data_IF_634467271313
#
_entry.id   IF_634467271313
#
_cell.length_a   1.000
_cell.length_b   1.000
_cell.length_c   1.000
_cell.angle_alpha   90.00
_cell.angle_beta   90.00
_cell.angle_gamma   90.00
#
_symmetry.space_group_name_H-M   'P 1'
#
loop_
_entity.id
_entity.type
_entity.pdbx_description
1 polymer ?
#
# COMPACT_ATOMS: atom_id res chain seq x y z
N UNK A 1 -0.20 -25.05 -9.58
CA UNK A 1 -0.82 -26.61 -9.26
C UNK A 1 -0.72 -26.92 -7.55
N UNK A 2 -0.82 -25.42 -6.61
CA UNK A 2 -1.41 -25.69 -5.48
C UNK A 2 -2.65 -25.32 -5.04
N UNK A 3 -3.23 -24.20 -6.27
CA UNK A 3 -4.56 -23.89 -5.61
C UNK A 3 -5.79 -25.43 -5.58
N UNK A 4 -5.62 -26.42 -6.52
CA UNK A 4 -6.68 -27.00 -6.26
C UNK A 4 -6.62 -27.89 -5.27
N UNK A 5 -5.11 -28.37 -4.87
CA UNK A 5 -4.93 -29.23 -3.45
C UNK A 5 -5.37 -28.56 -2.22
N UNK A 6 -5.85 -27.14 -2.14
CA UNK A 6 -6.20 -26.23 -1.20
C UNK A 6 -7.44 -26.17 -0.82
N UNK A 7 -8.68 -26.51 -1.73
CA UNK A 7 -10.29 -26.55 -1.42
C UNK A 7 -10.38 -27.99 -2.24
N UNK A 8 -10.45 -28.36 -1.08
CA UNK A 8 -11.60 -29.75 -1.09
C UNK A 8 -10.79 -31.07 -0.01
N UNK A 9 -9.47 -31.06 0.22
CA UNK A 9 -8.53 -31.56 0.84
C UNK A 9 -8.15 -30.75 2.02
N UNK A 10 -8.95 -30.08 2.62
CA UNK A 10 -9.17 -29.54 3.77
C UNK A 10 -9.22 -30.37 5.01
N UNK A 11 -9.79 -31.61 4.98
CA UNK A 11 -9.96 -32.58 5.71
C UNK A 11 -7.81 -32.89 6.51
N UNK A 12 -7.37 -33.59 5.28
CA UNK A 12 -5.95 -33.98 5.30
C UNK A 12 -5.34 -32.51 5.40
N UNK A 13 -5.63 -31.59 5.08
CA UNK A 13 -4.73 -29.89 4.59
C UNK A 13 -4.94 -29.60 6.47
N UNK A 14 -6.03 -29.78 6.85
CA UNK A 14 -6.37 -29.35 8.21
C UNK A 14 -5.74 -30.42 9.17
N UNK A 15 -5.41 -31.83 9.17
CA UNK A 15 -5.16 -32.80 9.98
C UNK A 15 -3.68 -32.70 10.08
N UNK A 16 -2.92 -32.09 8.76
CA UNK A 16 -1.52 -32.11 8.71
C UNK A 16 -1.32 -30.55 9.74
N UNK A 17 -1.67 -29.77 10.03
CA UNK A 17 -1.64 -28.48 10.35
C UNK A 17 -2.09 -28.52 12.35
N UNK A 18 -2.73 -29.44 12.13
CA UNK A 18 -3.42 -29.59 13.78
C UNK A 18 -5.13 -29.93 13.85
N UNK A 19 -5.50 -30.23 14.92
CA UNK A 19 -6.93 -29.92 15.24
C UNK A 19 -7.23 -28.76 15.30
N UNK A 20 -8.97 -28.99 15.34
CA UNK A 20 -9.55 -27.61 15.80
C UNK A 20 -9.43 -26.77 16.98
N UNK A 21 -9.39 -27.81 17.98
CA UNK A 21 -8.72 -27.22 19.27
C UNK A 21 -7.51 -26.70 19.42
N UNK A 22 -6.56 -27.24 18.26
CA UNK A 22 -5.31 -26.65 18.58
C UNK A 22 -5.47 -25.15 17.78
N UNK A 23 -6.06 -25.41 16.96
CA UNK A 23 -6.44 -23.92 16.16
C UNK A 23 -7.00 -22.71 16.91
N UNK A 24 -7.83 -23.14 18.00
CA UNK A 24 -8.39 -22.32 18.80
C UNK A 24 -7.51 -21.76 19.66
N UNK A 25 -6.50 -23.16 20.21
CA UNK A 25 -5.23 -22.59 20.72
C UNK A 25 -4.46 -21.38 20.54
N UNK A 26 -4.04 -21.34 18.94
CA UNK A 26 -3.45 -20.71 18.62
C UNK A 26 -4.24 -19.57 18.66
N UNK A 27 -5.50 -19.36 18.45
CA UNK A 27 -5.80 -17.85 18.20
C UNK A 27 -5.90 -17.54 19.80
N UNK A 28 -6.35 -18.02 20.43
CA UNK A 28 -6.30 -17.85 21.84
C UNK A 28 -4.91 -16.96 22.04
N UNK A 29 -3.74 -18.15 21.66
CA UNK A 29 -2.76 -17.48 22.23
C UNK A 29 -2.08 -15.58 20.87
N UNK A 30 -2.24 -16.05 20.14
CA UNK A 30 -2.09 -14.74 19.90
C UNK A 30 -3.03 -13.36 20.58
N UNK A 31 -4.19 -13.78 20.57
CA UNK A 31 -4.75 -12.61 21.78
C UNK A 31 -4.59 -12.29 22.77
N UNK A 32 -3.74 -13.35 23.41
CA UNK A 32 -2.41 -12.99 24.31
C UNK A 32 -1.86 -12.19 24.11
N UNK A 33 -0.81 -12.26 22.98
CA UNK A 33 -0.03 -11.33 22.83
C UNK A 33 -0.17 -10.09 21.96
N UNK A 34 -2.05 -9.60 22.34
CA UNK A 34 -2.00 -8.78 21.37
C UNK A 34 -2.11 -8.47 20.11
N UNK A 35 -1.99 -9.50 19.68
CA UNK A 35 -2.21 -10.27 17.99
C UNK A 35 -3.65 -10.35 17.18
N UNK A 36 -4.48 -9.48 16.52
CA UNK A 36 -5.39 -10.10 16.04
C UNK A 36 -5.02 -11.27 14.89
N UNK A 37 -6.42 -11.94 14.64
CA UNK A 37 -5.99 -13.40 13.66
C UNK A 37 -7.18 -12.69 12.65
N UNK A 38 -6.30 -12.66 11.01
CA UNK A 38 -7.14 -12.76 10.12
C UNK A 38 -7.45 -14.27 9.16
N UNK A 39 -8.64 -14.51 8.81
CA UNK A 39 -8.75 -15.97 8.45
C UNK A 39 -9.05 -15.26 6.62
N UNK A 40 -7.78 -15.86 6.64
CA UNK A 40 -8.21 -15.90 4.92
C UNK A 40 -9.51 -17.05 4.09
N UNK A 41 -10.35 -16.43 3.31
CA UNK A 41 -11.32 -17.09 3.25
C UNK A 41 -11.60 -17.12 1.89
N UNK A 42 -12.33 -17.76 0.86
CA UNK A 42 -12.32 -18.29 -0.71
C UNK A 42 -13.73 -18.22 -0.76
N UNK A 43 -14.56 -17.15 -0.32
CA UNK A 43 -16.04 -17.21 -1.26
C UNK A 43 -16.52 -17.32 -2.46
N UNK A 44 -15.09 -17.46 -3.73
CA UNK A 44 -15.12 -17.67 -4.86
C UNK A 44 -15.52 -18.57 -5.82
N UNK A 45 -14.43 -19.22 -4.85
CA UNK A 45 -14.52 -20.84 -6.00
C UNK A 45 -13.76 -21.76 -5.22
N UNK A 46 -13.90 -23.28 -5.89
CA UNK A 46 -14.21 -24.28 -4.89
C UNK A 46 -13.00 -25.58 -5.72
N UNK A 47 -12.54 -26.03 -5.12
CA UNK A 47 -11.78 -27.45 -5.48
C UNK A 47 -12.59 -28.25 -6.70
N UNK A 48 -12.25 -28.57 -8.18
CA UNK A 48 -13.33 -29.84 -8.44
C UNK A 48 -12.33 -31.18 -8.51
N UNK A 49 -12.68 -31.74 -7.17
CA UNK A 49 -12.26 -32.66 -6.38
C UNK A 49 -13.72 -33.83 -6.52
N UNK A 50 -13.80 -34.80 -7.01
CA UNK A 50 -15.00 -35.60 -7.08
C UNK A 50 -15.38 -36.15 -5.84
N UNK A 51 -14.44 -35.75 -5.11
CA UNK A 51 -15.09 -36.14 -3.50
C UNK A 51 -15.16 -35.06 -2.37
N UNK A 52 -15.33 -33.81 -3.37
CA UNK A 52 -15.76 -32.99 -2.62
C UNK A 52 -17.33 -32.09 -3.47
N UNK A 53 -17.18 -30.86 -3.42
CA UNK A 53 -18.64 -30.12 -3.32
C UNK A 53 -18.83 -29.54 -5.27
N UNK A 54 -18.00 -30.16 -5.95
CA UNK A 54 -18.12 -30.43 -7.43
C UNK A 54 -19.31 -31.47 -7.95
N UNK A 55 -20.29 -31.31 -8.03
CA UNK A 55 -21.40 -32.11 -8.65
C UNK A 55 -21.63 -33.08 -7.37
N UNK A 56 -21.73 -32.62 -6.40
CA UNK A 56 -21.92 -32.98 -4.72
C UNK A 56 -23.17 -34.23 -4.76
N UNK A 57 -24.41 -33.78 -5.28
CA UNK A 57 -25.17 -34.97 -5.51
C UNK A 57 -25.49 -35.19 -6.98
N UNK A 58 -24.62 -35.93 -7.97
CA UNK A 58 -24.61 -35.18 -8.93
C UNK A 58 -25.26 -34.03 -9.90
N UNK A 59 -25.66 -33.40 -9.39
CA UNK A 59 -25.63 -32.13 -9.98
C UNK A 59 -24.90 -31.05 -9.68
N UNK A 60 -25.16 -29.88 -10.79
CA UNK A 60 -24.22 -28.30 -10.08
C UNK A 60 -24.92 -28.09 -8.87
N UNK A 61 -24.88 -28.94 -7.79
CA UNK A 61 -25.14 -27.99 -6.53
C UNK A 61 -24.68 -26.72 -6.28
N UNK A 62 -23.72 -26.63 -5.46
CA UNK A 62 -22.70 -25.02 -5.76
C UNK A 62 -22.45 -24.59 -6.53
N UNK A 63 -22.09 -25.32 -7.87
CA UNK A 63 -21.44 -24.46 -8.71
C UNK A 63 -22.26 -23.85 -9.87
N UNK A 64 -22.13 -23.28 -10.83
CA UNK A 64 -23.01 -22.87 -12.14
C UNK A 64 -23.09 -23.89 -13.01
N UNK A 65 -24.26 -24.21 -13.71
CA UNK A 65 -24.64 -24.97 -14.77
C UNK A 65 -24.27 -24.64 -15.93
N UNK A 66 -22.97 -23.83 -16.41
CA UNK A 66 -22.76 -23.11 -17.51
C UNK A 66 -21.10 -23.16 -17.64
N UNK A 67 -20.65 -22.55 -18.69
CA UNK A 67 -19.22 -22.12 -18.76
C UNK A 67 -18.41 -21.25 -18.07
N UNK A 68 -19.78 -20.37 -16.96
CA UNK A 68 -19.24 -19.68 -15.86
C UNK A 68 -18.82 -20.37 -14.74
N UNK A 69 -19.53 -21.72 -14.64
CA UNK A 69 -19.20 -22.58 -13.45
C UNK A 69 -17.83 -23.03 -13.51
N UNK A 70 -16.85 -22.84 -14.44
CA UNK A 70 -15.82 -23.19 -14.18
C UNK A 70 -14.65 -21.94 -14.22
N UNK A 71 -13.48 -21.71 -13.31
CA UNK A 71 -12.79 -20.66 -13.52
C UNK A 71 -11.58 -20.83 -14.30
N UNK A 72 -10.65 -20.20 -15.12
CA UNK A 72 -9.27 -20.67 -15.44
C UNK A 72 -8.44 -21.46 -14.69
N UNK A 73 -8.17 -21.39 -13.40
CA UNK A 73 -7.58 -22.28 -12.70
C UNK A 73 -7.96 -23.51 -12.55
N UNK A 74 -8.74 -24.22 -12.99
CA UNK A 74 -9.47 -25.58 -13.07
C UNK A 74 -10.27 -25.32 -11.96
N UNK A 75 -10.77 -24.74 -11.33
CA UNK A 75 -12.08 -24.64 -10.00
C UNK A 75 -13.16 -24.74 -10.37
N UNK A 76 -14.14 -24.97 -9.64
CA UNK A 76 -15.62 -24.31 -9.81
C UNK A 76 -16.13 -23.02 -9.57
N UNK A 77 -16.93 -22.15 -9.62
CA UNK A 77 -17.29 -21.39 -8.97
C UNK A 77 -18.52 -21.10 -8.74
N UNK A 78 -18.53 -20.45 -7.35
CA UNK A 78 -19.95 -20.55 -7.17
C UNK A 78 -21.20 -19.67 -7.33
N UNK A 79 -22.20 -20.91 -7.26
CA UNK A 79 -23.87 -19.52 -7.45
C UNK A 79 -24.12 -19.01 -7.01
N UNK A 80 -24.24 -17.70 -7.09
CA UNK A 80 -24.75 -16.98 -6.30
C UNK A 80 -25.87 -16.52 -6.20
N UNK A 81 -26.41 -16.85 -7.36
CA UNK A 81 -27.88 -17.37 -7.30
C UNK A 81 -29.19 -18.56 -6.39
N UNK A 82 -28.33 -19.28 -5.72
CA UNK A 82 -28.98 -20.30 -4.99
C UNK A 82 -28.64 -19.85 -3.57
N UNK A 83 -29.90 -19.99 -2.91
CA UNK A 83 -29.84 -19.13 -1.32
C UNK A 83 -29.13 -20.25 -0.55
N UNK A 84 -28.89 -21.51 -0.88
CA UNK A 84 -28.24 -22.50 -0.08
C UNK A 84 -26.56 -22.38 0.04
N UNK A 85 -26.23 -21.81 -1.38
CA UNK A 85 -24.93 -21.71 -1.67
C UNK A 85 -24.79 -19.99 -0.65
N UNK A 86 -25.33 -19.11 -1.08
CA UNK A 86 -25.01 -18.19 -0.18
C UNK A 86 -25.13 -18.26 1.71
N UNK A 87 -26.23 -19.21 1.43
CA UNK A 87 -26.23 -19.87 3.03
C UNK A 87 -25.10 -20.23 3.57
N UNK A 88 -24.45 -21.14 3.21
CA UNK A 88 -22.96 -22.00 3.23
C UNK A 88 -22.35 -20.97 3.90
N UNK A 89 -22.20 -20.37 2.49
CA UNK A 89 -20.84 -19.51 2.64
C UNK A 89 -20.72 -18.21 3.59
N UNK A 90 -21.97 -17.93 4.15
CA UNK A 90 -22.08 -16.57 5.46
C UNK A 90 -22.12 -17.60 6.46
N UNK A 91 -22.53 -19.07 6.77
CA UNK A 91 -21.95 -19.50 7.56
C UNK A 91 -20.90 -20.06 7.84
N UNK A 92 -19.94 -20.44 6.83
CA UNK A 92 -19.00 -20.14 7.35
C UNK A 92 -17.75 -19.35 7.82
N UNK A 93 -18.22 -18.37 6.67
CA UNK A 93 -17.81 -17.11 6.98
C UNK A 93 -17.89 -16.77 8.82
N UNK A 94 -19.43 -16.93 9.50
CA UNK A 94 -19.54 -16.74 10.54
C UNK A 94 -19.08 -17.78 11.91
N UNK A 95 -18.78 -18.91 11.14
CA UNK A 95 -17.91 -20.17 12.04
C UNK A 95 -16.45 -19.42 12.48
N UNK A 96 -15.80 -18.73 11.55
CA UNK A 96 -14.16 -18.38 11.89
C UNK A 96 -14.64 -17.35 13.35
N UNK A 97 -15.82 -16.43 12.80
CA UNK A 97 -15.73 -14.95 13.85
C UNK A 97 -16.42 -15.50 14.77
N UNK A 98 -17.20 -16.65 15.26
CA UNK A 98 -18.08 -17.24 16.29
C UNK A 98 -17.11 -18.22 17.08
N UNK A 99 -17.07 -19.16 16.45
CA UNK A 99 -16.23 -20.41 16.92
C UNK A 99 -14.48 -20.74 17.32
N UNK A 100 -14.22 -19.58 16.89
CA UNK A 100 -13.05 -19.74 16.41
C UNK A 100 -11.98 -17.78 17.34
N UNK A 101 -13.17 -17.06 17.38
CA UNK A 101 -13.05 -15.78 17.12
C UNK A 101 -11.71 -15.09 16.65
N UNK A 102 -11.69 -15.20 15.36
CA UNK A 102 -10.86 -15.05 14.27
C UNK A 102 -11.50 -13.08 14.71
N UNK A 103 -10.50 -12.20 14.05
CA UNK A 103 -10.82 -10.67 14.30
C UNK A 103 -11.17 -10.34 12.90
N UNK A 104 -11.45 -11.13 11.97
CA UNK A 104 -11.53 -10.55 10.80
C UNK A 104 -11.88 -11.31 9.65
N UNK A 105 -11.96 -11.27 8.34
CA UNK A 105 -11.52 -12.13 7.24
C UNK A 105 -11.09 -11.15 6.05
N UNK A 106 -10.45 -11.77 5.30
CA UNK A 106 -9.85 -11.49 4.01
C UNK A 106 -10.48 -12.38 3.06
N UNK A 107 -10.97 -11.93 2.33
CA UNK A 107 -11.60 -12.55 1.07
C UNK A 107 -10.95 -12.56 -0.19
N UNK A 108 -10.52 -13.74 -0.83
CA UNK A 108 -9.88 -13.83 -1.59
C UNK A 108 -10.41 -13.61 -3.02
N UNK A 109 -9.79 -13.47 -4.13
CA UNK A 109 -10.43 -12.78 -5.64
C UNK A 109 -11.59 -12.68 -5.50
N UNK A 110 -11.59 -11.30 -5.13
CA UNK A 110 -13.12 -10.88 -5.31
C UNK A 110 -13.46 -10.29 -6.92
N UNK A 111 -12.30 -9.96 -7.26
CA UNK A 111 -12.59 -9.75 -8.29
C UNK A 111 -13.58 -10.68 -9.27
N UNK A 112 -13.20 -11.69 -9.63
CA UNK A 112 -13.83 -12.93 -9.95
C UNK A 112 -15.23 -12.79 -9.43
N UNK A 113 -15.65 -12.86 -8.79
CA UNK A 113 -17.09 -12.80 -8.06
C UNK A 113 -17.83 -11.46 -8.74
N UNK A 114 -16.81 -10.34 -8.80
CA UNK A 114 -18.02 -9.09 -9.38
C UNK A 114 -18.14 -8.85 -10.27
N UNK A 115 -17.26 -9.71 -11.38
CA UNK A 115 -17.64 -9.70 -12.87
C UNK A 115 -17.51 -11.32 -13.06
N UNK A 116 -18.51 -11.24 -13.99
CA UNK A 116 -18.37 -12.60 -14.66
C UNK A 116 -16.72 -13.16 -15.22
N UNK A 117 -16.05 -14.06 -14.55
CA UNK A 117 -14.83 -14.73 -14.78
C UNK A 117 -14.04 -13.36 -14.23
N UNK A 118 -14.48 -12.69 -13.47
CA UNK A 118 -13.11 -11.69 -13.68
C UNK A 118 -12.68 -10.63 -14.70
N UNK A 119 -13.99 -10.94 -15.51
CA UNK A 119 -13.90 -9.74 -16.71
C UNK A 119 -15.05 -8.67 -17.01
N UNK A 120 -14.39 -7.28 -17.24
CA UNK A 120 -15.46 -6.60 -16.94
C UNK A 120 -16.44 -6.29 -18.15
N UNK A 121 -15.90 -7.12 -19.41
CA UNK A 121 -16.30 -6.92 -20.46
C UNK A 121 -17.86 -7.84 -20.56
N UNK A 122 -17.49 -8.94 -19.65
CA UNK A 122 -18.96 -9.82 -19.19
C UNK A 122 -20.05 -9.53 -18.76
N UNK A 123 -19.38 -8.03 -17.99
CA UNK A 123 -20.67 -7.53 -17.20
C UNK A 123 -20.45 -7.73 -15.58
N UNK A 124 -21.63 -6.93 -14.95
CA UNK A 124 -21.45 -7.40 -13.45
C UNK A 124 -22.22 -8.61 -12.95
N UNK A 125 -21.76 -9.53 -11.88
CA UNK A 125 -22.29 -10.79 -11.52
C UNK A 125 -23.25 -9.84 -10.42
N UNK A 126 -24.46 -9.42 -10.32
CA UNK A 126 -25.26 -8.74 -9.46
C UNK A 126 -25.58 -9.59 -8.39
N UNK A 127 -25.36 -11.27 -8.83
CA UNK A 127 -26.07 -12.11 -7.49
C UNK A 127 -24.20 -12.11 -6.19
N UNK A 128 -23.41 -12.30 -7.37
CA UNK A 128 -22.40 -12.12 -6.39
C UNK A 128 -22.36 -10.73 -5.35
N UNK A 129 -22.52 -9.85 -6.10
CA UNK A 129 -22.69 -8.11 -5.80
C UNK A 129 -23.49 -8.04 -4.41
N UNK A 130 -24.99 -8.43 -4.75
CA UNK A 130 -25.72 -8.75 -3.65
C UNK A 130 -25.42 -9.67 -2.57
N UNK A 131 -24.91 -11.20 -2.50
CA UNK A 131 -23.87 -11.77 -1.95
C UNK A 131 -23.53 -10.95 -1.20
N UNK A 132 -22.33 -10.79 -1.60
CA UNK A 132 -21.18 -10.12 -0.69
C UNK A 132 -21.63 -8.82 0.21
N UNK A 133 -22.37 -8.11 -0.16
CA UNK A 133 -23.26 -6.94 -0.09
C UNK A 133 -23.95 -7.45 1.30
N UNK A 134 -24.41 -8.52 1.24
CA UNK A 134 -25.53 -8.88 2.58
C UNK A 134 -24.62 -10.11 3.50
N UNK A 135 -23.04 -10.07 2.84
CA UNK A 135 -22.21 -10.94 4.20
C UNK A 135 -21.94 -9.70 4.78
N UNK A 136 -20.85 -8.91 4.35
CA UNK A 136 -20.80 -7.58 4.86
C UNK A 136 -21.66 -7.35 5.89
N UNK A 137 -22.80 -6.73 5.27
CA UNK A 137 -23.64 -6.03 6.29
C UNK A 137 -23.63 -6.96 7.51
N UNK A 138 -24.28 -8.18 7.26
CA UNK A 138 -24.78 -9.27 8.98
C UNK A 138 -23.17 -9.90 9.53
N UNK A 139 -21.83 -9.50 8.91
CA UNK A 139 -20.45 -9.70 9.87
C UNK A 139 -20.69 -8.49 10.40
N UNK A 140 -20.71 -7.13 10.16
CA UNK A 140 -20.32 -5.83 10.64
C UNK A 140 -21.80 -5.16 11.64
N UNK A 141 -22.97 -6.28 11.48
CA UNK A 141 -23.86 -5.77 12.43
C UNK A 141 -23.77 -7.18 13.90
N UNK A 142 -23.14 -7.90 13.76
CA UNK A 142 -22.99 -9.26 14.56
C UNK A 142 -21.58 -9.06 15.11
N UNK A 143 -20.53 -8.91 14.44
CA UNK A 143 -19.17 -8.21 15.00
C UNK A 143 -18.47 -6.98 14.10
N UNK A 144 -19.07 -5.81 15.11
CA UNK A 144 -18.65 -4.77 14.31
C UNK A 144 -17.51 -3.71 14.98
N UNK A 145 -16.51 -4.86 15.54
CA UNK A 145 -14.55 -5.02 16.14
C UNK A 145 -14.18 -5.86 14.49
N UNK A 146 -14.47 -6.47 14.01
CA UNK A 146 -14.45 -7.25 13.15
C UNK A 146 -13.58 -6.76 11.50
N UNK A 147 -12.27 -7.12 11.19
CA UNK A 147 -11.67 -6.68 9.71
C UNK A 147 -12.16 -7.17 8.38
N UNK A 148 -12.85 -6.61 7.79
CA UNK A 148 -13.09 -7.63 6.60
C UNK A 148 -12.32 -6.64 5.11
N UNK A 149 -11.22 -7.78 4.46
CA UNK A 149 -10.72 -7.54 3.56
C UNK A 149 -10.91 -7.65 1.97
N UNK A 150 -11.06 -7.20 0.99
CA UNK A 150 -11.02 -7.71 0.03
C UNK A 150 -9.48 -7.48 -0.98
N UNK A 151 -9.47 -8.90 -1.28
CA UNK A 151 -8.41 -8.64 -2.70
C UNK A 151 -9.62 -8.52 -4.55
N UNK A 152 -8.90 -7.37 -4.25
CA UNK A 152 -9.88 -6.93 -5.82
C UNK A 152 -8.79 -6.02 -6.78
N UNK A 153 -8.39 -6.60 -7.78
CA UNK A 153 -7.41 -6.24 -8.58
C UNK A 153 -8.17 -5.57 -9.81
N UNK A 154 -10.11 -5.12 -9.57
CA UNK A 154 -10.27 -4.07 -10.88
C UNK A 154 -10.62 -2.69 -10.39
N UNK A 155 -11.24 -2.49 -11.20
CA UNK A 155 -11.60 -0.86 -10.73
C UNK A 155 -13.13 -0.95 -10.30
N UNK A 156 -13.82 -1.79 -9.93
CA UNK A 156 -15.12 -1.67 -9.18
C UNK A 156 -15.42 -0.80 -8.44
N UNK A 157 -16.25 0.30 -8.13
CA UNK A 157 -16.40 1.25 -7.39
C UNK A 157 -16.88 0.58 -6.01
N UNK A 158 -16.80 1.48 -5.07
CA UNK A 158 -17.46 1.07 -3.89
C UNK A 158 -17.28 -0.08 -3.22
N UNK A 159 -16.03 -0.49 -3.35
CA UNK A 159 -15.87 -1.71 -2.66
C UNK A 159 -15.69 -1.63 -0.81
N UNK A 160 -15.37 -0.35 -0.56
CA UNK A 160 -15.10 -0.07 0.52
C UNK A 160 -15.82 1.15 1.43
N UNK A 161 -16.66 1.34 0.51
CA UNK A 161 -17.83 2.16 0.68
C UNK A 161 -18.91 1.10 1.55
N UNK A 162 -19.50 1.74 2.99
CA UNK A 162 -20.40 1.36 3.52
C UNK A 162 -21.79 0.93 2.55
N UNK A 163 -22.44 -0.01 3.03
CA UNK A 163 -23.69 -0.80 2.44
C UNK A 163 -24.63 -0.09 2.39
N UNK A 164 -25.02 0.97 3.41
CA UNK A 164 -26.13 1.82 3.56
C UNK A 164 -25.75 2.96 2.13
N UNK A 165 -24.64 3.31 1.68
CA UNK A 165 -24.32 3.90 0.55
C UNK A 165 -24.23 2.86 -0.72
N UNK A 166 -24.64 1.75 -1.20
CA UNK A 166 -24.78 1.22 -2.13
C UNK A 166 -23.50 0.53 -2.20
N UNK A 167 -22.34 0.70 -1.14
CA UNK A 167 -21.08 0.30 -1.22
C UNK A 167 -21.24 -1.57 -0.63
N UNK A 168 -20.01 -2.04 -1.06
CA UNK A 168 -19.96 -3.63 -0.75
C UNK A 168 -19.58 -3.53 0.81
N UNK A 169 -19.07 -2.74 1.13
CA UNK A 169 -19.17 -2.85 3.05
C UNK A 169 -17.69 -3.48 3.68
N UNK A 170 -16.76 -3.73 2.73
CA UNK A 170 -15.46 -4.41 3.10
C UNK A 170 -14.45 -2.91 4.15
N UNK A 171 -13.78 -3.37 4.96
CA UNK A 171 -13.12 -2.51 5.70
C UNK A 171 -12.03 -1.65 4.55
N UNK A 172 -11.53 -2.86 3.98
CA UNK A 172 -10.09 -2.76 3.13
C UNK A 172 -10.26 -3.09 1.83
N UNK A 173 -9.83 -2.04 1.24
CA UNK A 173 -8.92 -3.53 -0.41
C UNK A 173 -7.91 -3.21 -0.28
N UNK A 174 -7.53 -4.39 -1.25
CA UNK A 174 -5.87 -4.66 -1.75
C UNK A 174 -5.32 -3.44 -2.34
N UNK A 175 -4.22 -2.65 -2.55
CA UNK A 175 -4.08 -1.94 -3.47
C UNK A 175 -2.89 -2.45 -4.22
N UNK A 176 -3.65 -3.55 -5.34
CA UNK A 176 -3.01 -4.28 -6.42
C UNK A 176 -2.12 -3.46 -7.49
N UNK A 177 -2.73 -2.40 -7.65
CA UNK A 177 -2.08 -0.62 -8.57
C UNK A 177 -0.84 -0.20 -8.09
N UNK A 178 -0.77 -0.20 -6.53
CA UNK A 178 0.40 0.45 -6.27
C UNK A 178 1.39 -0.45 -6.15
N UNK A 179 1.14 -1.88 -5.69
CA UNK A 179 1.71 -2.98 -5.75
C UNK A 179 2.58 -3.25 -7.17
N UNK A 180 1.76 -3.46 -7.87
CA UNK A 180 2.32 -3.41 -9.11
C UNK A 180 3.57 -2.48 -10.18
N UNK A 181 2.79 -1.73 -9.80
CA UNK A 181 3.55 -0.11 -10.30
C UNK A 181 5.01 0.26 -9.47
N UNK A 182 5.61 -0.11 -7.93
CA UNK A 182 6.30 -0.14 -7.56
C UNK A 182 7.27 -1.34 -7.48
N UNK A 183 6.55 -2.64 -7.89
CA UNK A 183 7.75 -3.66 -7.72
C UNK A 183 8.30 -3.30 -9.39
N UNK A 184 7.76 -3.00 -10.37
CA UNK A 184 7.94 -2.66 -11.84
C UNK A 184 8.69 -1.35 -11.66
N UNK A 185 8.43 -0.42 -10.81
CA UNK A 185 9.26 0.87 -10.68
C UNK A 185 10.95 0.31 -10.09
N UNK A 186 11.02 -0.13 -9.24
CA UNK A 186 12.25 -0.80 -8.68
C UNK A 186 12.91 -1.86 -9.66
N UNK A 187 11.84 -2.34 -9.92
CA UNK A 187 12.90 -3.97 -11.65
C UNK A 187 13.62 -3.27 -12.70
N UNK A 188 13.39 -1.40 -12.43
CA UNK A 188 13.51 -0.69 -13.76
C UNK A 188 14.82 -0.11 -13.91
N UNK A 189 16.02 -0.65 -14.80
CA UNK A 189 17.45 -0.14 -14.70
C UNK A 189 17.51 1.52 -14.23
N UNK A 190 18.64 1.63 -13.60
CA UNK A 190 18.34 3.53 -12.96
C UNK A 190 18.00 4.57 -14.03
N UNK A 191 19.04 4.17 -15.25
CA UNK A 191 18.68 4.81 -16.58
C UNK A 191 17.50 5.37 -17.01
N UNK A 192 16.78 4.29 -17.05
CA UNK A 192 14.94 4.22 -16.91
C UNK A 192 14.22 4.73 -16.82
N UNK A 193 14.64 5.04 -14.79
CA UNK A 193 13.87 5.32 -13.92
C UNK A 193 13.06 6.47 -14.30
N UNK A 194 13.43 8.04 -14.87
CA UNK A 194 12.83 9.09 -15.21
C UNK A 194 11.58 9.02 -16.15
N UNK A 195 12.35 7.77 -16.73
CA UNK A 195 10.36 7.69 -18.02
C UNK A 195 9.41 6.85 -17.10
N UNK A 196 9.86 6.11 -15.84
CA UNK A 196 8.77 5.27 -15.21
C UNK A 196 8.61 5.89 -13.83
N UNK A 197 8.95 7.11 -13.66
CA UNK A 197 8.58 8.23 -12.44
C UNK A 197 7.37 8.35 -12.29
N UNK A 198 6.36 8.06 -12.86
CA UNK A 198 4.98 8.08 -12.99
C UNK A 198 4.05 7.47 -11.99
N UNK A 199 5.01 5.86 -11.84
CA UNK A 199 4.79 4.89 -11.28
C UNK A 199 4.91 5.02 -9.85
N UNK A 200 5.47 5.75 -9.09
CA UNK A 200 5.42 6.11 -7.85
C UNK A 200 4.60 7.18 -7.41
N UNK A 201 4.43 7.98 -8.03
CA UNK A 201 3.32 9.23 -7.89
C UNK A 201 2.09 8.78 -8.45
N UNK A 202 1.11 7.72 -9.09
CA UNK A 202 0.54 7.34 -9.85
C UNK A 202 -0.91 6.80 -8.39
N UNK A 203 -0.09 6.10 -7.40
CA UNK A 203 -1.04 5.54 -6.72
C UNK A 203 -1.88 6.55 -5.78
N UNK A 204 -1.24 8.00 -5.20
CA UNK A 204 -2.29 8.98 -5.02
C UNK A 204 -3.24 9.69 -6.17
N UNK A 205 -3.30 9.37 -7.28
CA UNK A 205 -4.04 10.00 -8.03
C UNK A 205 -5.72 9.32 -7.83
N UNK A 206 -5.48 7.96 -7.15
CA UNK A 206 -6.81 7.03 -6.78
C UNK A 206 -6.80 6.31 -5.86
N UNK A 207 -6.09 6.90 -5.08
CA UNK A 207 -5.66 6.22 -3.56
C UNK A 207 -7.16 6.69 -2.47
N UNK A 208 -7.49 7.90 -2.47
CA UNK A 208 -8.80 8.03 -1.81
C UNK A 208 -10.02 7.85 -2.50
N UNK A 209 -10.56 7.15 -3.06
CA UNK A 209 -11.36 6.32 -3.95
C UNK A 209 -12.15 5.11 -2.91
N UNK A 210 -10.67 4.83 -2.55
CA UNK A 210 -11.18 3.26 -1.71
C UNK A 210 -10.29 3.30 -0.40
N UNK A 211 -10.86 2.59 0.56
CA UNK A 211 -9.81 2.33 2.12
C UNK A 211 -8.37 1.13 1.56
N UNK A 212 -7.51 1.47 0.92
CA UNK A 212 -6.81 1.08 0.24
C UNK A 212 -5.59 0.39 1.27
N UNK A 213 -5.18 -0.89 1.41
CA UNK A 213 -4.25 -1.63 1.98
C UNK A 213 -3.01 -2.02 0.96
N UNK A 214 -1.85 -1.41 1.57
CA UNK A 214 -0.45 -1.97 0.74
C UNK A 214 -0.47 -3.41 0.67
N UNK A 215 -0.25 -4.33 -0.32
CA UNK A 215 -0.24 -5.51 -0.25
C UNK A 215 1.32 -5.97 -0.54
N UNK A 216 1.92 -6.66 -0.05
CA UNK A 216 3.13 -7.17 -0.61
C UNK A 216 3.01 -9.31 0.19
N UNK A 217 2.12 -9.20 -0.86
CA UNK A 217 1.44 -10.96 -0.49
C UNK A 217 2.33 -11.77 -1.02
N UNK A 218 1.56 -13.10 -0.13
CA UNK A 218 2.62 -14.32 -0.65
C UNK A 218 2.45 -14.99 -2.71
N UNK A 219 1.65 -13.66 -3.46
CA UNK A 219 1.61 -13.79 -4.60
C UNK A 219 2.81 -13.44 -5.40
N UNK A 220 3.34 -12.14 -4.65
CA UNK A 220 4.69 -11.75 -5.26
C UNK A 220 5.94 -12.65 -5.17
N UNK A 221 5.60 -13.56 -4.35
CA UNK A 221 6.75 -14.51 -3.88
C UNK A 221 7.08 -15.45 -4.02
N UNK A 222 5.78 -16.35 -5.24
CA UNK A 222 5.65 -17.83 -5.60
C UNK A 222 5.65 -18.15 -6.80
N UNK A 223 5.70 -18.89 -7.64
CA UNK A 223 5.55 -19.64 -8.87
C UNK A 223 6.71 -19.09 -10.09
N UNK A 224 7.50 -18.73 -9.15
CA UNK A 224 8.88 -18.30 -10.36
C UNK A 224 9.09 -16.50 -10.57
N UNK A 225 7.76 -16.03 -9.85
CA UNK A 225 8.01 -14.77 -9.66
C UNK A 225 9.61 -13.93 -8.94
N UNK A 226 10.27 -14.53 -8.58
CA UNK A 226 11.23 -14.04 -7.70
C UNK A 226 10.71 -13.50 -6.06
N UNK A 227 11.89 -13.30 -5.30
CA UNK A 227 11.27 -12.93 -4.07
C UNK A 227 11.38 -11.10 -4.18
N UNK A 228 10.84 -11.12 -2.97
CA UNK A 228 10.92 -9.21 -3.33
C UNK A 228 12.42 -8.47 -3.87
N UNK A 229 13.61 -8.94 -2.62
CA UNK A 229 14.82 -8.20 -3.31
C UNK A 229 14.98 -9.28 -4.48
N UNK A 230 14.95 -10.51 -5.08
CA UNK A 230 15.09 -10.60 -6.06
C UNK A 230 14.85 -9.99 -7.68
N UNK A 231 13.40 -9.74 -7.34
CA UNK A 231 12.87 -8.46 -8.25
C UNK A 231 13.95 -7.24 -8.76
N UNK A 232 14.62 -6.54 -7.73
CA UNK A 232 15.07 -4.77 -7.52
C UNK A 232 16.56 -5.72 -8.80
N UNK A 233 16.19 -4.13 -9.55
CA UNK A 233 17.48 -4.20 -10.57
C UNK A 233 19.07 -3.72 -9.54
N UNK A 234 19.74 -4.28 -10.03
CA UNK A 234 21.27 -4.20 -10.06
C UNK A 234 22.08 -5.02 -8.99
N UNK A 235 22.86 -4.45 -8.51
CA UNK A 235 24.40 -5.48 -7.91
C UNK A 235 23.43 -5.96 -6.34
N UNK A 236 23.95 -6.74 -5.79
CA UNK A 236 23.66 -7.31 -4.42
C UNK A 236 23.09 -6.20 -3.84
N UNK A 237 24.66 -5.62 -3.64
CA UNK A 237 24.22 -4.20 -2.59
C UNK A 237 23.44 -3.27 -3.27
N UNK A 238 23.06 -2.50 -4.24
CA UNK A 238 22.28 -2.11 -4.70
C UNK A 238 20.79 -2.64 -4.30
N UNK A 239 20.77 -3.88 -4.68
CA UNK A 239 19.37 -4.13 -4.45
C UNK A 239 18.96 -4.48 -2.91
N UNK A 240 20.45 -4.80 -2.01
CA UNK A 240 20.27 -4.64 -0.39
C UNK A 240 19.51 -2.86 -0.01
N UNK A 241 20.43 -1.88 -0.40
CA UNK A 241 20.26 -0.16 -0.53
C UNK A 241 18.34 0.13 -0.57
N UNK A 242 17.69 -0.48 -2.35
CA UNK A 242 16.48 -0.23 -2.74
C UNK A 242 15.99 -0.97 -2.02
N UNK A 243 16.20 -2.23 -1.38
CA UNK A 243 14.98 -3.23 -0.28
C UNK A 243 14.29 -2.35 1.07
N UNK A 244 15.49 -1.40 1.49
CA UNK A 244 15.30 -0.38 2.46
C UNK A 244 14.56 0.48 2.02
N UNK A 245 14.72 1.34 1.13
CA UNK A 245 14.34 2.26 0.11
C UNK A 245 12.53 2.15 -0.15
N UNK A 246 12.51 0.86 -0.74
CA UNK A 246 11.26 0.20 -1.14
C UNK A 246 10.04 0.24 0.19
N UNK A 247 10.78 -0.61 1.43
CA UNK A 247 10.35 -0.81 2.56
C UNK A 247 9.86 0.83 3.43
N UNK A 248 11.06 1.93 3.11
CA UNK A 248 10.28 3.15 3.87
C UNK A 248 9.64 3.59 2.80
N UNK A 249 9.56 3.63 1.94
CA UNK A 249 8.11 4.12 0.61
C UNK A 249 6.87 3.58 1.08
N UNK A 250 7.03 1.99 0.99
CA UNK A 250 5.70 1.73 1.56
C UNK A 250 5.03 2.23 2.76
N UNK A 251 5.99 2.16 3.80
CA UNK A 251 5.65 2.19 5.50
C UNK A 251 5.02 4.03 5.37
N UNK A 252 6.31 4.69 4.49
CA UNK A 252 5.44 6.19 4.59
C UNK A 252 4.25 6.52 3.59
N UNK A 253 4.41 6.06 2.44
CA UNK A 253 2.88 6.10 1.99
C UNK A 253 1.44 5.78 2.89
N UNK A 254 0.26 6.66 2.37
CA UNK A 254 -0.71 6.48 3.45
C UNK A 254 -1.23 5.14 3.13
N UNK A 255 -2.02 4.33 4.16
CA UNK A 255 -2.91 3.32 3.97
C UNK A 255 -2.17 2.35 4.88
N UNK A 256 -2.92 0.90 5.16
CA UNK A 256 -2.68 0.04 6.10
C UNK A 256 -1.47 -1.06 5.15
N UNK A 257 -0.81 -1.70 5.80
CA UNK A 257 0.34 -2.36 5.45
C UNK A 257 0.24 -3.79 5.68
N UNK A 258 0.47 -4.52 4.82
CA UNK A 258 0.29 -6.20 4.64
C UNK A 258 1.67 -6.47 4.12
N UNK A 259 2.60 -7.38 4.85
CA UNK A 259 3.78 -8.01 4.52
C UNK A 259 3.82 -9.70 4.77
N UNK A 260 3.79 -10.17 3.39
CA UNK A 260 4.17 -11.66 3.69
C UNK A 260 5.05 -12.06 4.21
N UNK A 261 5.48 -13.15 5.12
CA UNK A 261 6.23 -13.77 6.18
C UNK A 261 7.78 -14.23 5.06
N UNK A 262 8.97 -13.95 5.69
CA UNK A 262 10.54 -14.24 5.34
C UNK A 262 10.60 -12.71 4.44
N UNK A 263 9.75 -11.87 4.05
CA UNK A 263 10.15 -10.57 3.11
C UNK A 263 10.82 -10.06 4.10
N UNK A 264 10.35 -9.87 5.40
CA UNK A 264 10.82 -9.20 6.67
C UNK A 264 12.67 -9.53 7.06
N UNK A 265 13.15 -10.60 6.39
CA UNK A 265 14.65 -11.20 6.84
C UNK A 265 15.09 -11.37 5.42
N UNK A 266 14.58 -10.24 4.38
CA UNK A 266 15.23 -10.37 2.81
C UNK A 266 15.12 -11.71 2.07
N UNK A 267 14.33 -12.55 2.19
CA UNK A 267 14.21 -14.19 1.99
C UNK A 267 14.59 -14.10 0.43
N UNK A 268 15.99 -15.04 0.04
CA UNK A 268 15.94 -15.33 -1.67
C UNK A 268 15.41 -16.18 -1.97
N UNK A 269 15.11 -17.03 -1.64
CA UNK A 269 14.04 -18.61 -2.09
C UNK A 269 12.50 -18.17 -2.22
N UNK A 270 11.60 -18.26 -3.14
CA UNK A 270 10.66 -18.20 -3.07
C UNK A 270 9.73 -19.04 -2.02
N UNK A 271 9.00 -18.31 -1.45
CA UNK A 271 7.94 -19.08 -0.61
C UNK A 271 7.17 -20.62 -1.48
N UNK A 272 7.64 -21.66 -0.08
CA UNK A 272 7.32 -23.00 -0.70
C UNK A 272 6.33 -23.52 0.90
N UNK A 273 5.58 -23.87 0.65
CA UNK A 273 4.57 -24.14 1.93
C UNK A 273 5.17 -25.91 2.29
N UNK A 274 5.70 -26.36 1.95
CA UNK A 274 6.70 -27.42 2.01
C UNK A 274 7.91 -27.46 2.88
N UNK A 275 7.87 -26.39 2.91
CA UNK A 275 9.64 -26.27 3.22
C UNK A 275 9.74 -24.84 4.78
N UNK A 276 10.49 -24.77 6.14
CA UNK A 276 10.09 -23.81 7.09
C UNK A 276 10.84 -22.62 6.16
N UNK A 277 11.15 -21.35 6.74
CA UNK A 277 11.70 -19.99 6.34
C UNK A 277 13.04 -20.14 6.67
N UNK A 278 14.04 -20.10 5.82
CA UNK A 278 15.31 -20.07 5.77
C UNK A 278 16.02 -19.07 6.80
N UNK A 279 15.55 -19.18 7.93
CA UNK A 279 16.34 -18.67 9.33
C UNK A 279 17.48 -18.40 9.56
N UNK A 280 17.75 -19.03 9.35
CA UNK A 280 19.54 -18.96 8.84
C UNK A 280 19.79 -18.28 8.36
N UNK A 281 19.32 -17.17 7.52
CA UNK A 281 19.79 -16.15 6.73
C UNK A 281 20.52 -14.93 7.59
N UNK A 282 19.73 -14.97 8.91
CA UNK A 282 20.00 -14.23 9.76
C UNK A 282 21.74 -14.33 10.61
N UNK A 283 22.04 -15.26 10.23
CA UNK A 283 23.53 -15.15 10.52
C UNK A 283 24.60 -14.19 9.92
N UNK A 284 23.86 -13.96 8.62
CA UNK A 284 24.34 -12.92 7.59
C UNK A 284 24.45 -11.69 7.97
N UNK A 285 25.30 -10.69 7.89
CA UNK A 285 24.70 -9.38 8.30
C UNK A 285 24.14 -8.58 7.91
N UNK A 286 24.09 -8.60 6.39
CA UNK A 286 22.68 -7.94 5.76
C UNK A 286 21.30 -8.63 6.15
N UNK A 287 21.22 -9.44 6.59
CA UNK A 287 19.89 -10.14 6.57
C UNK A 287 19.50 -9.89 8.11
N UNK A 288 20.25 -9.90 8.94
CA UNK A 288 20.35 -9.77 10.45
C UNK A 288 19.77 -7.99 10.33
N UNK A 289 20.70 -7.02 9.97
CA UNK A 289 20.33 -5.32 9.81
C UNK A 289 19.02 -5.15 9.55
N UNK A 290 19.08 -6.25 8.30
CA UNK A 290 17.91 -5.33 7.64
C UNK A 290 16.31 -5.95 8.39
N UNK A 291 16.70 -7.11 8.80
CA UNK A 291 15.39 -7.40 10.41
C UNK A 291 15.19 -6.34 10.91
N UNK A 292 16.76 -5.65 11.76
CA UNK A 292 16.56 -4.76 12.44
C UNK A 292 15.84 -3.32 11.85
N UNK A 293 15.93 -3.16 10.52
CA UNK A 293 16.06 -2.25 10.03
C UNK A 293 14.04 -1.95 9.89
N UNK A 294 13.90 -3.69 9.49
CA UNK A 294 12.31 -3.12 9.21
C UNK A 294 11.46 -3.82 10.72
N UNK A 295 12.06 -3.97 11.82
CA UNK A 295 11.28 -4.11 12.92
C UNK A 295 11.41 -2.06 13.60
N UNK A 296 12.34 -1.47 13.14
CA UNK A 296 12.61 -0.31 13.54
C UNK A 296 11.34 0.58 12.98
N UNK A 297 10.79 0.35 11.44
CA UNK A 297 10.38 0.92 10.55
C UNK A 297 8.89 0.81 10.53
N UNK A 298 8.83 -0.50 11.36
CA UNK A 298 7.25 -0.86 12.29
C UNK A 298 7.14 -0.31 13.26
N UNK A 299 8.19 0.06 14.18
CA UNK A 299 7.84 0.76 15.55
C UNK A 299 7.17 2.09 14.84
N UNK A 300 8.01 2.89 14.16
CA UNK A 300 8.04 3.95 13.63
C UNK A 300 6.85 4.65 13.13
N UNK A 301 6.08 3.46 12.77
CA UNK A 301 4.51 3.34 11.95
C UNK A 301 3.95 3.14 12.85
N UNK A 302 3.60 2.29 14.15
CA UNK A 302 2.91 2.24 15.31
C UNK A 302 2.99 3.63 16.45
N UNK A 303 4.33 4.00 16.22
CA UNK A 303 4.21 5.02 17.26
C UNK A 303 4.17 6.95 17.03
N UNK A 304 4.10 6.70 15.40
CA UNK A 304 4.38 8.54 14.83
C UNK A 304 3.18 8.68 13.92
N UNK A 305 2.06 9.32 15.21
CA UNK A 305 0.61 9.45 14.75
C UNK A 305 0.78 9.70 12.92
N UNK A 306 1.45 10.55 12.60
CA UNK A 306 1.56 11.04 11.47
C UNK A 306 1.62 10.38 10.61
N UNK A 307 1.83 8.86 10.44
CA UNK A 307 2.20 8.04 9.85
C UNK A 307 1.18 7.26 9.32
N UNK A 308 0.19 6.77 10.56
CA UNK A 308 -0.66 6.20 10.85
C UNK A 308 -2.35 6.70 11.15
N UNK A 309 -2.23 8.00 11.85
CA UNK A 309 -3.73 8.81 11.74
C UNK A 309 -4.04 9.73 10.39
N UNK A 310 -5.35 9.66 10.21
CA UNK A 310 -5.86 10.78 9.03
C UNK A 310 -5.10 9.88 7.67
N UNK A 311 -4.64 8.46 7.91
CA UNK A 311 -4.09 7.78 6.39
C UNK A 311 -4.99 7.59 5.28
N UNK A 312 -6.47 7.80 5.50
CA UNK A 312 -7.45 8.00 4.20
C UNK A 312 -7.96 9.62 4.47
N UNK A 313 -7.56 10.57 4.92
CA UNK A 313 -8.13 11.89 4.63
C UNK A 313 -7.14 12.85 4.11
N UNK A 314 -7.54 13.04 2.56
CA UNK A 314 -6.60 14.09 1.83
C UNK A 314 -5.53 15.36 2.11
N UNK A 315 -6.02 15.54 3.38
CA UNK A 315 -5.53 16.66 4.02
C UNK A 315 -4.47 16.76 4.93
N UNK A 316 -4.15 14.70 5.37
CA UNK A 316 -2.99 13.87 6.10
C UNK A 316 -1.72 14.12 4.91
N UNK A 317 -2.15 14.10 3.65
CA UNK A 317 -0.44 14.23 2.65
C UNK A 317 -0.52 15.48 2.00
N UNK A 318 0.24 15.51 1.71
CA UNK A 318 1.16 17.23 1.00
C UNK A 318 2.37 16.55 -0.08
N UNK A 319 2.41 16.34 -1.23
CA UNK A 319 4.06 16.27 -2.03
C UNK A 319 4.51 17.62 -1.89
N UNK A 320 5.62 17.47 -1.36
CA UNK A 320 6.72 17.99 -1.73
C UNK A 320 7.84 18.55 -2.63
N UNK A 321 8.19 17.17 -3.27
CA UNK A 321 8.66 17.44 -4.52
C UNK A 321 8.08 15.99 -5.18
N UNK A 322 7.17 16.11 -6.47
CA UNK A 322 6.81 14.96 -7.29
C UNK A 322 7.44 15.51 -8.90
N UNK A 323 7.90 16.30 -8.90
CA UNK A 323 8.63 16.89 -10.42
C UNK A 323 9.82 16.36 -10.80
N UNK A 324 10.70 15.70 -9.46
CA UNK A 324 12.40 15.82 -9.63
C UNK A 324 12.53 14.19 -10.41
N UNK A 325 11.79 14.25 -11.36
CA UNK A 325 11.81 13.04 -12.20
C UNK A 325 13.60 12.64 -12.54
N UNK A 326 14.32 13.30 -13.33
CA UNK A 326 16.00 13.23 -13.91
C UNK A 326 16.37 13.13 -12.33
N UNK A 327 16.66 13.72 -11.49
CA UNK A 327 17.13 13.38 -10.07
C UNK A 327 16.37 12.05 -9.32
N UNK A 328 15.48 11.46 -9.76
CA UNK A 328 14.87 10.30 -9.18
C UNK A 328 14.68 10.29 -7.60
N UNK A 329 14.32 11.86 -7.34
CA UNK A 329 13.80 12.01 -5.76
C UNK A 329 12.43 12.46 -5.68
N UNK A 330 11.81 12.08 -4.68
CA UNK A 330 10.35 12.06 -4.14
C UNK A 330 10.41 12.53 -2.47
N UNK A 331 9.24 13.46 -2.26
CA UNK A 331 9.54 14.14 -1.19
C UNK A 331 8.00 14.52 -0.94
N UNK A 332 7.40 14.27 0.37
CA UNK A 332 6.08 14.17 0.61
C UNK A 332 5.78 14.54 2.23
N UNK A 333 5.05 15.39 2.57
CA UNK A 333 4.34 15.30 4.19
C UNK A 333 3.09 13.96 4.79
N UNK A 334 3.59 13.91 5.75
CA UNK A 334 2.47 13.14 6.42
C UNK A 334 2.05 14.03 7.91
N UNK A 335 0.88 14.10 7.83
CA UNK A 335 0.60 14.71 9.10
C UNK A 335 -0.84 14.21 9.90
N UNK A 336 -1.16 14.21 11.07
CA UNK A 336 -1.86 13.12 11.62
C UNK A 336 -1.75 13.68 13.21
N UNK A 337 -2.36 14.14 14.09
CA UNK A 337 -2.84 14.15 15.33
C UNK A 337 -1.56 15.64 16.23
N UNK A 338 -1.54 16.14 14.95
CA UNK A 338 -0.70 17.62 15.59
C UNK A 338 0.61 17.57 15.36
N UNK A 339 1.05 16.49 14.26
CA UNK A 339 2.88 16.03 13.98
C UNK A 339 2.41 16.07 12.84
N UNK A 340 3.93 16.82 12.24
CA UNK A 340 4.41 16.41 10.64
C UNK A 340 5.46 15.59 10.19
N UNK A 341 5.20 14.75 9.74
CA UNK A 341 6.28 14.24 9.13
C UNK A 341 6.96 14.23 7.46
N UNK A 342 8.11 14.81 7.26
CA UNK A 342 8.50 15.12 5.76
C UNK A 342 9.13 13.38 5.58
N UNK A 343 9.06 13.12 4.83
CA UNK A 343 9.26 12.07 3.81
C UNK A 343 10.21 12.39 2.81
N UNK A 344 11.67 11.98 2.50
CA UNK A 344 12.25 11.89 1.23
C UNK A 344 12.90 10.84 0.89
N UNK A 345 12.89 10.68 -0.44
CA UNK A 345 12.82 9.31 -0.99
C UNK A 345 14.11 9.70 -2.59
N UNK A 346 15.49 9.29 -2.48
CA UNK A 346 16.17 9.12 -3.49
C UNK A 346 15.88 7.73 -4.19
N UNK A 347 15.61 7.06 -5.01
CA UNK A 347 15.66 6.11 -5.60
C UNK A 347 16.71 5.77 -6.77
N UNK A 348 17.77 7.17 -7.08
CA UNK A 348 18.73 6.90 -7.78
C UNK A 348 20.10 6.49 -7.26
N UNK A 349 20.91 6.00 -8.09
CA UNK A 349 22.31 5.54 -7.60
C UNK A 349 23.32 6.34 -7.57
N UNK A 350 22.39 7.79 -7.58
CA UNK A 350 23.39 8.78 -6.96
C UNK A 350 23.12 9.82 -6.20
N UNK A 351 24.18 10.25 -5.15
CA UNK A 351 24.12 10.42 -3.96
C UNK A 351 23.65 12.16 -4.49
N UNK A 352 22.65 12.98 -3.94
CA UNK A 352 22.83 14.59 -3.94
C UNK A 352 22.80 14.85 -2.57
N UNK A 353 23.63 16.22 -2.68
CA UNK A 353 24.18 17.11 -1.67
C UNK A 353 23.49 18.61 -2.06
N UNK A 354 23.05 18.94 -0.36
CA UNK A 354 22.30 20.01 -0.29
C UNK A 354 21.02 20.37 -0.91
N UNK A 355 20.08 18.90 -1.50
CA UNK A 355 19.05 18.94 -2.20
C UNK A 355 18.02 19.86 -1.43
N UNK A 356 17.66 20.84 -2.45
CA UNK A 356 16.27 21.77 -1.75
C UNK A 356 15.00 21.07 -1.97
N UNK A 357 14.51 21.39 -0.57
CA UNK A 357 13.11 21.21 -0.58
C UNK A 357 12.05 22.13 -0.06
N UNK A 358 11.32 22.66 -0.70
CA UNK A 358 10.62 23.67 -0.58
C UNK A 358 9.13 23.83 0.21
N UNK A 359 9.26 24.25 1.45
CA UNK A 359 8.26 24.43 2.28
C UNK A 359 7.04 25.67 2.48
N UNK A 360 5.66 25.32 3.07
CA UNK A 360 5.16 26.28 2.86
C UNK A 360 5.27 27.34 4.60
N UNK A 361 6.11 26.48 5.20
CA UNK A 361 6.19 27.33 6.49
C UNK A 361 7.73 27.12 7.17
N UNK A 362 8.10 27.91 8.01
CA UNK A 362 9.54 27.77 8.71
C UNK A 362 9.12 26.45 9.86
N UNK A 363 9.82 25.50 10.14
CA UNK A 363 10.48 24.69 10.40
C UNK A 363 11.82 23.99 10.53
N UNK A 364 11.80 23.38 11.81
CA UNK A 364 12.99 22.82 12.36
C UNK A 364 12.62 21.32 12.14
N UNK A 365 13.71 20.56 11.56
CA UNK A 365 14.00 19.21 11.18
C UNK A 365 14.62 18.08 11.77
N UNK A 366 14.21 17.18 12.86
CA UNK A 366 14.50 16.02 13.16
C UNK A 366 14.89 14.67 12.89
N UNK A 367 15.98 14.10 12.07
CA UNK A 367 15.89 13.06 11.43
C UNK A 367 15.36 12.00 12.78
N UNK A 368 14.10 11.22 11.81
CA UNK A 368 13.66 10.26 12.88
C UNK A 368 14.47 8.76 12.03
N UNK A 369 14.72 8.60 11.25
CA UNK A 369 15.32 7.82 9.87
C UNK A 369 15.92 7.72 9.12
N UNK A 370 17.38 7.29 8.93
CA UNK A 370 18.42 7.13 7.25
C UNK A 370 18.12 5.78 7.06
N UNK A 371 17.63 5.60 5.92
CA UNK A 371 17.49 3.67 5.54
C UNK A 371 19.39 3.71 5.11
N UNK A 372 20.10 4.20 5.09
CA UNK A 372 21.68 4.02 4.92
C UNK A 372 22.69 4.24 6.28
N UNK A 373 22.09 4.65 6.89
CA UNK A 373 22.49 4.50 8.27
C UNK A 373 23.31 3.30 8.25
N UNK A 374 24.62 3.38 8.85
CA UNK A 374 25.67 1.49 9.41
C UNK A 374 25.07 0.83 10.10
N UNK A 375 23.89 1.47 10.99
CA UNK A 375 23.44 0.22 11.69
C UNK A 375 22.46 -0.43 10.99
N UNK A 376 21.97 -0.08 9.80
CA UNK A 376 21.28 -0.75 8.83
C UNK A 376 22.19 -1.57 7.69
N UNK A 377 23.35 -1.65 7.67
CA UNK A 377 24.40 -2.12 6.62
C UNK A 377 24.52 -0.95 5.63
N UNK A 378 24.08 0.54 5.91
CA UNK A 378 24.42 1.32 4.57
C UNK A 378 25.39 1.84 4.96
N UNK A 379 25.68 2.96 3.74
CA UNK A 379 27.19 3.87 3.62
C UNK A 379 26.77 5.13 4.00
N UNK A 380 26.33 5.00 4.67
CA UNK A 380 25.84 7.08 5.10
C UNK A 380 26.82 6.92 6.52
N UNK A 381 27.97 7.48 6.58
CA UNK A 381 28.27 7.80 7.91
C UNK A 381 28.13 9.29 8.35
N UNK A 382 27.18 9.25 7.80
CA UNK A 382 26.30 11.26 8.00
C UNK A 382 26.00 10.67 9.47
N UNK A 383 26.14 11.45 10.52
CA UNK A 383 25.63 11.58 12.23
C UNK A 383 24.53 12.61 11.76
N UNK A 384 23.00 12.29 12.35
CA UNK A 384 22.07 13.18 12.64
C UNK A 384 22.06 14.52 13.15
N UNK A 385 21.78 15.63 12.03
CA UNK A 385 21.36 16.63 12.47
C UNK A 385 20.32 17.58 12.96
N UNK A 386 20.40 18.30 13.52
CA UNK A 386 18.83 19.08 13.60
C UNK A 386 18.82 20.26 12.39
N UNK A 387 18.39 20.13 11.28
CA UNK A 387 18.02 20.88 10.36
C UNK A 387 16.81 22.07 10.26
N UNK A 388 17.25 23.30 10.15
CA UNK A 388 16.41 24.65 9.76
C UNK A 388 15.96 24.94 8.82
N UNK A 389 14.89 25.23 7.82
CA UNK A 389 14.42 26.03 6.85
C UNK A 389 15.00 27.58 6.88
N UNK A 390 15.57 27.26 5.72
CA UNK A 390 15.62 28.95 5.05
C UNK A 390 14.51 29.73 4.80
N UNK A 391 14.91 31.01 4.65
CA UNK A 391 13.58 31.52 4.12
C UNK A 391 14.42 32.12 2.52
N UNK A 392 14.12 32.03 1.57
CA UNK A 392 13.59 31.81 -0.20
C UNK A 392 13.14 30.38 -0.08
N UNK A 393 12.60 30.00 -1.40
CA UNK A 393 11.87 28.89 -1.68
C UNK A 393 11.06 29.80 -3.56
N UNK A 394 10.55 28.72 -3.80
CA UNK A 394 9.55 28.71 -5.03
C UNK A 394 8.23 28.44 -5.34
N UNK A 395 7.47 28.76 -6.18
CA UNK A 395 5.88 28.71 -6.65
C UNK A 395 5.24 28.72 -4.99
N UNK A 396 5.07 29.87 -4.21
CA UNK A 396 4.09 29.74 -3.42
C UNK A 396 4.93 28.79 -1.76
N UNK A 397 5.74 28.54 -1.75
CA UNK A 397 6.60 27.81 -0.38
C UNK A 397 8.00 28.48 -0.35
N UNK A 398 8.06 29.48 0.45
CA UNK A 398 8.48 30.54 0.51
C UNK A 398 9.86 29.84 1.85
N UNK A 399 9.80 28.35 1.96
CA UNK A 399 10.86 28.20 3.04
C UNK A 399 11.42 27.08 2.20
N UNK A 400 13.36 26.95 2.22
CA UNK A 400 14.15 25.80 1.81
C UNK A 400 14.52 25.50 3.32
N UNK A 401 14.32 23.87 3.00
CA UNK A 401 14.70 22.85 3.70
C UNK A 401 15.85 22.05 3.07
N UNK A 402 17.02 22.43 3.45
CA UNK A 402 18.32 21.34 2.42
C UNK A 402 18.64 20.11 3.31
N UNK A 403 18.92 19.11 2.11
CA UNK A 403 19.21 18.20 2.85
C UNK A 403 20.26 16.95 1.85
N UNK A 404 20.89 16.13 2.56
CA UNK A 404 21.84 15.35 1.89
C UNK A 404 21.20 14.01 1.63
N UNK A 405 21.09 13.74 0.57
CA UNK A 405 20.71 11.99 0.13
C UNK A 405 21.25 11.39 -0.16
N UNK A 406 21.57 10.01 0.24
CA UNK A 406 22.50 8.90 0.06
C UNK A 406 22.01 8.53 -1.34
N UNK A 407 22.80 7.91 -2.04
CA UNK A 407 22.48 6.92 -3.73
C UNK A 407 21.12 6.28 -2.76
N UNK A 408 20.71 5.95 -3.57
CA UNK A 408 19.58 4.64 -3.33
C UNK A 408 18.73 5.07 -1.83
N UNK A 409 18.47 6.10 -1.13
CA UNK A 409 18.48 6.33 0.75
C UNK A 409 17.34 7.12 0.48
N UNK A 410 16.53 6.67 1.97
CA UNK A 410 15.86 7.66 2.06
C UNK A 410 15.81 8.05 3.45
N UNK A 411 14.89 9.52 4.32
CA UNK A 411 15.33 10.16 5.16
C UNK A 411 13.80 10.32 5.85
N UNK A 412 13.33 9.98 7.13
CA UNK A 412 12.22 10.89 7.88
C UNK A 412 12.48 11.74 8.57
N UNK A 413 11.79 13.15 8.69
CA UNK A 413 11.96 13.75 9.52
C UNK A 413 10.90 14.08 10.06
N UNK A 414 10.89 14.44 11.24
CA UNK A 414 9.85 15.50 11.97
C UNK A 414 9.95 16.68 11.97
N UNK A 415 9.06 17.28 11.44
CA UNK A 415 8.65 18.95 11.96
C UNK A 415 8.29 19.45 12.55
N UNK A 416 8.88 20.69 12.91
CA UNK A 416 8.52 21.66 14.25
C UNK A 416 8.39 22.82 13.79
N UNK A 417 7.37 23.36 13.54
CA UNK A 417 7.14 24.84 13.28
C UNK A 417 7.55 25.75 14.01
N UNK A 418 8.60 26.49 13.44
CA UNK A 418 9.37 27.89 14.06
C UNK A 418 8.39 29.06 13.64
N UNK A 419 8.91 29.97 14.58
CA UNK A 419 8.35 31.31 13.93
C UNK A 419 9.02 31.89 12.81
N UNK A 420 7.75 32.18 11.74
CA UNK A 420 8.43 33.18 11.30
C UNK A 420 9.51 34.57 11.44
N UNK A 421 10.69 34.20 10.48
CA UNK A 421 11.85 35.41 11.16
C UNK A 421 11.26 36.59 10.23
N UNK A 422 11.30 37.79 11.51
CA UNK A 422 10.86 39.40 11.27
C UNK A 422 11.31 39.95 10.00
N UNK A 423 12.69 39.57 9.13
CA UNK A 423 13.03 40.01 8.04
C UNK A 423 12.26 39.33 6.46
N UNK A 424 11.72 38.48 6.68
CA UNK A 424 10.79 37.75 6.01
C UNK A 424 9.67 38.77 5.61
N UNK A 425 8.83 38.74 6.80
CA UNK A 425 7.47 39.66 6.98
C UNK A 425 7.66 40.64 6.05
N UNK A 426 8.49 41.69 5.73
CA UNK A 426 9.39 42.81 5.01
C UNK A 426 9.08 42.67 3.48
N UNK A 427 10.07 41.48 3.23
CA UNK A 427 10.27 41.14 2.09
C UNK A 427 8.81 40.62 0.75
N UNK A 428 8.00 40.31 1.67
CA UNK A 428 7.10 39.76 0.57
C UNK A 428 6.05 41.39 0.17
N UNK A 429 5.98 42.05 0.92
CA UNK A 429 4.95 43.37 0.42
C UNK A 429 5.37 44.28 -0.08
N UNK A 430 6.64 44.55 -0.54
CA UNK A 430 6.66 45.31 -1.33
C UNK A 430 6.71 44.74 -2.85
N UNK A 431 7.07 43.74 -3.09
CA UNK A 431 7.17 42.89 -4.88
C UNK A 431 5.92 42.44 -5.22
N UNK A 432 4.84 41.86 -4.14
CA UNK A 432 3.21 41.40 -4.85
C UNK A 432 2.66 42.96 -5.49
N UNK A 433 3.32 44.21 -5.05
CA UNK A 433 2.18 45.40 -4.87
C UNK A 433 3.21 45.83 -6.25
N UNK A 434 4.81 45.64 -6.69
CA UNK A 434 5.59 46.07 -7.60
C UNK A 434 5.10 44.97 -9.25
N UNK A 435 4.70 44.10 -9.10
CA UNK A 435 4.26 43.35 -9.61
C UNK A 435 2.97 43.50 -10.59
N UNK A 436 2.05 43.34 -9.81
CA UNK A 436 0.78 44.36 -10.09
C UNK A 436 0.37 45.61 -10.49
N UNK A 437 1.37 46.36 -10.11
CA UNK A 437 1.91 47.79 -10.85
C UNK A 437 2.12 47.31 -12.39
N UNK A 438 3.22 46.66 -12.27
CA UNK A 438 3.80 46.24 -13.64
C UNK A 438 2.69 45.85 -14.92
N UNK A 439 2.13 44.64 -14.35
CA UNK A 439 0.82 44.08 -14.94
C UNK A 439 0.18 44.70 -15.66
N UNK A 440 -0.69 45.82 -14.38
CA UNK A 440 -2.05 47.13 -14.84
C UNK A 440 -0.75 47.48 -15.95
N UNK A 441 0.31 48.80 -15.87
CA UNK A 441 0.80 49.01 -16.91
C UNK A 441 1.16 48.83 -18.20
N UNK A 442 1.05 47.13 -18.24
CA UNK A 442 1.23 46.26 -19.58
C UNK A 442 -0.29 45.90 -20.14
N UNK A 443 -1.35 46.09 -19.33
CA UNK A 443 -2.72 45.82 -19.84
C UNK A 443 -3.22 47.40 -20.52
N UNK A 444 -2.84 48.18 -19.85
CA UNK A 444 -2.96 50.01 -20.29
C UNK A 444 -2.71 49.99 -21.74
N UNK A 445 -1.26 49.68 -21.59
CA UNK A 445 -0.61 50.20 -22.91
C UNK A 445 -1.02 49.13 -24.27
N UNK A 446 -1.59 47.74 -23.95
CA UNK A 446 -1.82 47.08 -25.14
C UNK A 446 -3.59 47.79 -25.36
N UNK A 447 -4.31 47.94 -24.24
CA UNK A 447 -5.56 48.52 -24.34
C UNK A 447 -5.54 50.40 -24.73
N UNK A 448 -4.96 51.20 -24.90
CA UNK A 448 -4.04 51.86 -25.88
C UNK A 448 -3.90 51.75 -27.38
N UNK A 449 -2.82 50.70 -27.41
CA UNK A 449 -2.52 50.10 -28.92
C UNK A 449 -3.46 49.75 -29.50
N UNK A 450 -4.33 49.05 -29.11
CA UNK A 450 -5.69 48.86 -29.68
C UNK A 450 -6.87 49.66 -30.09
N UNK A 451 -6.98 50.41 -29.05
CA UNK A 451 -7.74 52.04 -29.72
C UNK A 451 -7.00 53.16 -31.10
N UNK A 452 -6.07 52.68 -30.82
CA UNK A 452 -5.14 53.88 -31.95
C UNK A 452 -5.06 52.91 -33.52
N UNK A 453 -5.31 51.33 -33.43
CA UNK A 453 -5.47 50.58 -34.65
C UNK A 453 -6.97 50.96 -35.39
N UNK A 454 -8.07 50.97 -34.57
CA UNK A 454 -9.51 51.03 -34.95
C UNK A 454 -9.82 52.49 -35.57
N UNK A 455 -9.09 53.34 -36.12
CA UNK A 455 -9.13 54.52 -36.05
C UNK A 455 -8.26 54.92 -37.48
N UNK A 456 -7.87 54.06 -38.36
CA UNK A 456 -7.39 54.22 -39.55
C UNK A 456 -7.82 53.08 -41.04
#
# INVERSE_FOLDING_TARGET
EIMPSLVGSEMCIRDRYGTPAQFAAFVNACHRMGIGVIMDFVPVHFAANADALANFDGTHLYEYDSDVGHSEWGTCNFNYYRREVCSFLSSAAALWMEVYHCDGIRMDAISRALYWQGDPARGVNEGAVTFLRNLNHGLNERWPTGIYMAEDSTNFLKVTAPTRYDGIGFDYKWDMGWMHDTLDYFATPFGERPNAYGKIIFSMHYFYNELYLLALSHDEVVHGKKTIIDKLWGTYEEKCAQLRTLYFYMYAHPGKKLNFMGNEIAHFREWDEKRELDWGLLQYPFHDAFQKYFASLSRLYATQPALYAGEYDPRCFEWVASESRDEGVYAWLRKGAGQTILCVMNTQNTAHKKFPLYLRFPAGAEELLNTEAPCWGGADKSKPKALHTTDGGVYGRDYTLTVDLPAMGSRMFRLTPEAPRPEAAQASAPRAAAARRKAARTQNAKADAAAHNSKK
#
